data_IF_154138832090
#
_entry.id   IF_154138832090
#
_cell.length_a   1.000
_cell.length_b   1.000
_cell.length_c   1.000
_cell.angle_alpha   90.00
_cell.angle_beta   90.00
_cell.angle_gamma   90.00
#
_symmetry.space_group_name_H-M   'P 1'
#
loop_
_entity.id
_entity.type
_entity.pdbx_description
1 polymer ?
#
# COMPACT_ATOMS: atom_id res chain seq x y z
N UNK A 1 -3.09 7.53 -27.56
CA UNK A 1 -3.34 7.56 -25.62
C UNK A 1 -2.40 8.28 -24.97
N UNK A 2 -1.35 8.51 -25.27
CA UNK A 2 -0.21 9.34 -24.78
C UNK A 2 -0.58 10.81 -24.16
N UNK A 3 -1.77 11.35 -25.24
CA UNK A 3 -1.86 12.99 -25.17
C UNK A 3 -2.94 13.59 -23.59
N UNK A 4 -3.30 11.98 -22.85
CA UNK A 4 -4.22 12.09 -21.36
C UNK A 4 -3.52 11.73 -20.65
N UNK A 5 -2.29 11.74 -20.43
CA UNK A 5 -1.08 11.30 -19.29
C UNK A 5 -1.91 12.51 -18.02
N UNK A 6 -2.52 11.88 -16.98
CA UNK A 6 -2.99 12.29 -15.75
C UNK A 6 -1.63 12.99 -15.08
N UNK A 7 -2.60 15.01 -14.94
CA UNK A 7 -1.32 15.70 -14.85
C UNK A 7 -1.27 15.33 -13.26
N UNK A 8 -0.18 14.47 -13.12
CA UNK A 8 0.30 13.89 -12.14
C UNK A 8 1.30 15.26 -11.13
N UNK A 9 1.27 16.29 -11.56
CA UNK A 9 1.74 16.97 -10.88
C UNK A 9 0.78 17.78 -9.56
N UNK A 10 -0.62 17.75 -9.90
CA UNK A 10 -1.63 17.89 -9.22
C UNK A 10 -2.41 16.69 -8.35
N UNK A 11 -1.22 15.46 -8.39
CA UNK A 11 -1.71 14.16 -7.09
C UNK A 11 -0.92 14.61 -6.51
N UNK A 12 -1.52 14.81 -5.35
CA UNK A 12 -1.09 15.09 -3.78
C UNK A 12 -0.98 13.57 -3.53
N UNK A 13 0.02 12.99 -2.72
CA UNK A 13 -0.27 11.75 -2.08
C UNK A 13 -0.15 12.11 -0.60
N UNK A 14 -0.92 11.76 0.03
CA UNK A 14 -0.79 11.52 1.37
C UNK A 14 0.06 10.75 2.25
N UNK A 15 0.58 11.21 2.89
CA UNK A 15 1.27 10.33 3.96
C UNK A 15 -0.19 9.55 5.15
N UNK A 16 0.82 8.42 5.10
CA UNK A 16 0.37 7.45 6.33
C UNK A 16 0.29 7.96 7.44
N UNK A 17 -1.13 7.85 8.07
CA UNK A 17 -0.73 8.62 9.60
C UNK A 17 -0.32 7.61 10.79
N UNK A 18 0.21 7.66 11.90
CA UNK A 18 0.56 6.31 12.55
C UNK A 18 0.28 7.28 14.11
N UNK A 19 -0.62 6.35 14.83
CA UNK A 19 -1.19 7.13 15.97
C UNK A 19 0.51 6.94 17.05
N UNK A 20 0.84 8.15 17.31
CA UNK A 20 2.39 8.05 17.96
C UNK A 20 2.42 7.51 19.63
N UNK A 21 0.95 7.61 19.94
CA UNK A 21 1.02 7.12 21.77
C UNK A 21 0.88 5.79 21.81
N UNK A 22 0.77 4.52 20.02
CA UNK A 22 0.28 3.25 20.42
C UNK A 22 1.20 2.59 19.99
N UNK A 23 1.91 3.32 18.75
CA UNK A 23 3.19 2.82 18.27
C UNK A 23 4.14 3.45 18.63
N UNK A 24 4.80 2.74 19.69
CA UNK A 24 6.29 3.51 20.52
C UNK A 24 6.95 2.40 20.29
N UNK A 25 8.52 2.31 20.46
CA UNK A 25 9.83 1.29 20.49
C UNK A 25 8.90 0.92 22.08
N UNK A 26 9.37 0.14 22.13
CA UNK A 26 9.43 -1.00 23.42
C UNK A 26 10.41 -1.91 23.80
N UNK A 27 10.84 -2.17 24.92
CA UNK A 27 11.94 -2.89 25.28
C UNK A 27 12.21 -3.98 24.07
N UNK A 28 13.41 -4.35 23.62
CA UNK A 28 13.30 -5.80 22.70
C UNK A 28 13.43 -6.51 23.25
N UNK A 29 13.73 -6.69 24.40
CA UNK A 29 13.94 -8.36 25.34
C UNK A 29 13.27 -8.68 25.69
N UNK A 30 12.18 -8.13 26.40
CA UNK A 30 10.65 -7.89 27.22
C UNK A 30 9.87 -8.35 25.75
N UNK A 31 9.83 -7.38 24.90
CA UNK A 31 9.03 -8.01 23.53
C UNK A 31 9.24 -9.42 23.24
N UNK A 32 10.73 -9.60 22.74
CA UNK A 32 11.31 -11.27 22.43
C UNK A 32 10.29 -11.92 23.31
N UNK A 33 10.46 -11.56 24.99
CA UNK A 33 10.35 -12.96 25.30
C UNK A 33 8.26 -13.10 25.39
N UNK A 34 7.71 -11.91 25.42
CA UNK A 34 6.26 -11.36 24.98
C UNK A 34 6.13 -12.34 24.04
N UNK A 35 6.86 -12.26 22.33
CA UNK A 35 6.24 -12.60 21.16
C UNK A 35 6.39 -14.43 21.39
N UNK A 36 7.98 -14.51 22.35
CA UNK A 36 8.08 -16.01 22.55
C UNK A 36 6.93 -17.26 22.99
N UNK A 37 6.24 -16.55 24.03
CA UNK A 37 5.17 -16.70 24.99
C UNK A 37 3.45 -17.09 24.17
N UNK A 38 3.67 -15.62 22.76
CA UNK A 38 2.62 -15.59 21.76
C UNK A 38 2.64 -16.60 21.41
N UNK A 39 3.33 -17.27 20.35
CA UNK A 39 4.05 -18.41 19.78
C UNK A 39 3.87 -19.32 19.80
N UNK A 40 4.23 -19.72 21.19
CA UNK A 40 4.68 -20.76 21.53
C UNK A 40 5.99 -20.94 21.16
N UNK A 41 6.92 -20.62 20.82
CA UNK A 41 7.98 -20.83 19.96
C UNK A 41 8.97 -19.61 20.50
N UNK A 42 10.10 -20.98 21.57
CA UNK A 42 11.30 -20.28 22.30
C UNK A 42 12.30 -20.01 21.83
N UNK A 43 12.34 -20.56 20.66
CA UNK A 43 13.65 -19.83 19.54
C UNK A 43 13.40 -18.22 19.29
N UNK A 44 12.47 -17.69 19.17
CA UNK A 44 11.96 -15.88 19.18
C UNK A 44 12.73 -15.42 20.70
N UNK A 45 13.13 -16.03 21.71
CA UNK A 45 14.08 -15.17 22.38
C UNK A 45 15.60 -15.01 21.97
N UNK A 46 16.09 -15.99 20.98
CA UNK A 46 17.35 -15.75 21.03
C UNK A 46 17.63 -15.70 19.20
N UNK A 47 16.97 -16.34 18.35
CA UNK A 47 17.21 -16.31 16.71
C UNK A 47 16.76 -14.90 16.50
N UNK A 48 17.63 -14.47 15.17
CA UNK A 48 17.41 -13.26 14.38
C UNK A 48 15.51 -13.46 14.15
N UNK A 49 14.99 -11.95 14.56
CA UNK A 49 13.77 -12.82 13.67
C UNK A 49 13.29 -11.22 13.11
N UNK A 50 12.65 -11.97 11.34
CA UNK A 50 12.59 -11.15 10.80
C UNK A 50 11.43 -11.00 10.15
N UNK A 51 10.57 -9.91 10.28
CA UNK A 51 9.20 -9.29 9.52
C UNK A 51 9.02 -9.57 8.52
N UNK A 52 7.96 -9.90 7.81
CA UNK A 52 7.85 -10.20 6.04
C UNK A 52 6.22 -9.34 6.21
N UNK A 53 6.51 -8.65 5.13
CA UNK A 53 5.24 -7.32 5.24
C UNK A 53 5.08 -7.72 3.16
N UNK A 54 3.87 -8.41 2.91
CA UNK A 54 3.60 -8.91 1.96
C UNK A 54 2.07 -8.09 1.46
N UNK A 55 1.83 -8.32 0.28
CA UNK A 55 0.65 -7.58 -0.01
C UNK A 55 -0.90 -8.33 -0.17
N UNK A 56 -0.36 -9.63 -0.54
CA UNK A 56 -1.07 -10.48 -1.19
C UNK A 56 -0.72 -11.89 -0.82
N UNK A 57 -1.68 -12.84 -0.67
CA UNK A 57 -1.02 -14.48 -1.09
C UNK A 57 -0.74 -14.98 -2.27
N UNK A 58 -0.07 -13.82 -3.13
CA UNK A 58 0.07 -14.54 -4.94
C UNK A 58 1.32 -15.47 -4.90
N UNK A 59 1.02 -16.14 -5.95
CA UNK A 59 2.22 -17.66 -6.07
C UNK A 59 3.97 -16.88 -5.89
N UNK A 60 4.13 -16.08 -6.43
CA UNK A 60 5.26 -15.30 -6.00
C UNK A 60 6.02 -14.68 -4.07
N UNK A 61 4.89 -14.16 -3.57
CA UNK A 61 5.05 -13.97 -2.50
C UNK A 61 5.20 -14.93 -1.24
N UNK A 62 4.11 -16.51 -1.76
CA UNK A 62 4.53 -17.82 -1.42
C UNK A 62 5.59 -18.12 -1.50
N UNK A 63 5.93 -18.32 -2.72
CA UNK A 63 7.39 -18.99 -2.94
C UNK A 63 8.73 -18.35 -2.66
N UNK A 64 8.22 -16.98 -2.08
CA UNK A 64 9.54 -15.98 -1.49
C UNK A 64 9.46 -16.58 -0.06
N UNK A 65 8.43 -16.77 0.63
CA UNK A 65 8.49 -16.94 1.93
C UNK A 65 9.18 -18.46 2.19
N UNK A 66 8.83 -19.43 1.07
CA UNK A 66 8.91 -20.99 1.15
C UNK A 66 10.81 -21.21 0.79
N UNK A 67 10.89 -19.76 -0.42
CA UNK A 67 12.62 -20.37 0.05
C UNK A 67 13.58 -19.47 0.84
N UNK A 68 12.64 -18.72 1.35
CA UNK A 68 13.53 -17.74 2.79
C UNK A 68 13.51 -18.28 3.36
N UNK A 69 12.34 -19.17 4.31
CA UNK A 69 12.16 -20.54 5.34
C UNK A 69 13.13 -21.23 4.66
N UNK A 70 13.38 -21.96 3.80
CA UNK A 70 14.59 -23.36 3.66
C UNK A 70 15.63 -22.68 3.37
N UNK A 71 16.37 -21.24 2.98
CA UNK A 71 17.48 -21.23 2.84
C UNK A 71 18.01 -20.88 4.31
N UNK A 72 17.11 -19.99 5.25
CA UNK A 72 17.91 -19.19 6.48
C UNK A 72 16.61 -19.81 7.17
N UNK A 73 17.36 -21.53 7.91
CA UNK A 73 16.46 -22.11 9.06
C UNK A 73 17.18 -21.24 10.06
N UNK A 74 18.20 -20.68 10.48
CA UNK A 74 18.54 -20.25 11.31
C UNK A 74 17.78 -18.57 11.61
N UNK A 75 17.22 -18.03 10.56
CA UNK A 75 16.24 -17.29 10.82
C UNK A 75 14.82 -17.19 11.40
N UNK A 76 14.50 -16.61 12.31
CA UNK A 76 13.03 -16.70 12.14
C UNK A 76 12.03 -15.80 11.69
N UNK A 77 10.47 -16.00 10.98
CA UNK A 77 9.99 -15.50 10.12
C UNK A 77 8.78 -15.34 10.48
N UNK A 78 7.56 -14.14 10.95
CA UNK A 78 6.98 -13.49 10.86
C UNK A 78 6.16 -12.62 9.48
N UNK A 79 5.56 -13.50 8.91
CA UNK A 79 4.44 -12.81 7.86
C UNK A 79 3.30 -12.47 8.62
N UNK A 80 3.31 -10.65 8.60
CA UNK A 80 2.62 -9.94 9.10
C UNK A 80 1.69 -9.77 7.83
N UNK A 81 0.05 -9.65 8.18
CA UNK A 81 -1.19 -9.45 7.51
C UNK A 81 -0.56 -10.48 5.83
N UNK A 82 -1.42 -10.09 4.88
CA UNK A 82 -0.97 -10.01 3.27
C UNK A 82 -1.71 -11.58 3.17
N UNK A 83 -0.86 -12.30 3.42
CA UNK A 83 -0.66 -14.19 3.38
C UNK A 83 -1.43 -14.31 5.50
N UNK A 84 -2.63 -15.46 5.00
CA UNK A 84 -2.71 -15.97 6.03
C UNK A 84 -2.22 -17.52 6.07
N UNK A 85 -2.47 -18.71 7.69
CA UNK A 85 -1.26 -19.95 7.54
C UNK A 85 -2.23 -20.56 6.25
N UNK A 86 -3.04 -20.87 6.04
CA UNK A 86 -4.02 -21.84 5.02
C UNK A 86 -3.52 -21.52 3.65
N UNK A 87 -3.06 -20.10 3.23
CA UNK A 87 -3.20 -20.09 1.46
C UNK A 87 -1.08 -20.44 1.57
N UNK A 88 -0.53 -20.80 2.00
CA UNK A 88 0.88 -20.78 2.27
C UNK A 88 1.01 -22.78 1.99
N UNK A 89 0.49 -22.75 2.58
CA UNK A 89 0.33 -24.43 2.01
C UNK A 89 0.90 -25.48 3.08
N UNK A 90 2.51 -25.31 3.05
CA UNK A 90 3.59 -25.72 3.50
C UNK A 90 3.71 -25.06 5.14
N UNK A 91 3.71 -25.98 6.00
CA UNK A 91 4.82 -25.37 7.36
C UNK A 91 5.71 -25.70 7.62
N UNK A 92 6.61 -24.84 7.81
CA UNK A 92 7.65 -24.39 8.45
C UNK A 92 7.65 -24.24 9.68
N UNK A 93 8.61 -24.29 10.39
CA UNK A 93 9.09 -24.64 12.12
C UNK A 93 9.45 -23.16 12.25
N UNK A 94 10.06 -22.49 11.28
CA UNK A 94 10.69 -21.37 11.25
C UNK A 94 9.87 -20.04 10.87
N UNK A 95 8.60 -20.56 10.52
CA UNK A 95 7.79 -19.41 10.49
C UNK A 95 6.21 -19.39 10.44
N UNK A 96 5.99 -18.16 11.49
CA UNK A 96 5.04 -17.66 12.13
C UNK A 96 3.96 -16.93 11.30
N UNK A 97 2.71 -16.69 11.22
CA UNK A 97 2.09 -16.10 11.03
C UNK A 97 0.76 -14.78 12.15
N UNK A 98 1.01 -13.49 11.75
CA UNK A 98 0.10 -12.69 12.52
C UNK A 98 -0.47 -12.01 11.18
N UNK A 99 -1.90 -12.76 11.41
CA UNK A 99 -2.93 -11.64 11.37
C UNK A 99 -3.77 -10.92 11.86
N UNK A 100 -4.33 -9.87 11.14
CA UNK A 100 -4.76 -8.74 11.46
C UNK A 100 -6.27 -8.67 11.27
N UNK A 101 -7.30 -8.90 12.30
CA UNK A 101 -8.70 -9.08 11.94
C UNK A 101 -9.17 -8.07 12.95
N UNK A 102 -8.80 -7.27 13.56
CA UNK A 102 -9.10 -6.50 14.42
C UNK A 102 -8.18 -5.56 15.14
N UNK A 103 -8.98 -4.54 16.11
CA UNK A 103 -7.96 -2.88 16.51
C UNK A 103 -7.17 -3.54 17.01
N UNK A 104 -7.23 -4.87 18.35
CA UNK A 104 -6.63 -5.51 19.47
C UNK A 104 -5.58 -5.72 18.44
N UNK A 105 -5.41 -6.83 17.11
CA UNK A 105 -4.34 -6.92 16.56
C UNK A 105 -3.36 -5.34 16.26
N UNK A 106 -4.03 -4.65 15.82
CA UNK A 106 -3.18 -3.43 15.45
C UNK A 106 -2.42 -3.17 16.80
N UNK A 107 -2.76 -3.50 18.12
CA UNK A 107 -2.00 -2.95 19.57
C UNK A 107 -1.06 -3.71 19.62
N UNK A 108 -0.90 -4.81 19.02
CA UNK A 108 -0.15 -5.41 19.30
C UNK A 108 1.31 -5.81 18.56
N UNK A 109 1.24 -5.07 16.97
CA UNK A 109 1.94 -4.76 16.51
C UNK A 109 3.48 -4.04 17.04
N UNK A 110 3.51 -3.20 18.27
CA UNK A 110 4.41 -2.46 18.40
C UNK A 110 5.37 -3.39 19.65
N UNK A 111 4.92 -4.26 20.12
CA UNK A 111 5.90 -5.23 20.98
C UNK A 111 6.43 -6.54 19.55
N UNK A 112 5.67 -6.61 18.52
CA UNK A 112 5.81 -7.54 17.33
C UNK A 112 7.31 -6.99 16.96
N UNK A 113 7.26 -5.51 16.27
CA UNK A 113 7.78 -4.27 15.54
C UNK A 113 9.26 -4.42 17.08
N UNK A 114 8.84 -4.50 18.28
CA UNK A 114 10.34 -4.08 18.67
C UNK A 114 10.99 -5.25 19.39
N UNK A 115 10.28 -6.61 18.97
CA UNK A 115 10.89 -7.88 19.29
C UNK A 115 11.65 -8.13 17.66
N UNK A 116 11.44 -7.71 16.79
CA UNK A 116 12.21 -7.49 15.03
C UNK A 116 13.34 -7.39 15.26
N UNK A 117 14.69 -8.00 14.76
CA UNK A 117 16.00 -7.90 14.16
C UNK A 117 15.78 -6.61 13.16
N UNK A 118 15.03 -7.29 11.82
CA UNK A 118 15.20 -6.90 11.19
C UNK A 118 13.80 -6.77 10.32
N UNK A 119 13.05 -6.30 9.26
CA UNK A 119 11.98 -6.23 8.36
C UNK A 119 11.95 -6.36 6.60
N UNK A 120 11.32 -6.81 6.10
CA UNK A 120 11.25 -6.91 4.70
C UNK A 120 10.06 -6.80 4.32
N UNK A 121 10.14 -5.33 3.42
CA UNK A 121 8.83 -4.31 2.93
C UNK A 121 9.38 -5.12 1.37
N UNK A 122 7.94 -5.25 0.43
CA UNK A 122 7.73 -5.67 -0.81
C UNK A 122 6.75 -4.43 -1.42
N UNK A 123 7.28 -3.30 -1.97
CA UNK A 123 7.01 -1.89 -1.74
C UNK A 123 6.35 -2.47 -3.24
N UNK A 124 5.37 -2.52 -3.85
CA UNK A 124 4.85 -3.17 -5.16
C UNK A 124 3.35 -3.14 -4.74
N UNK A 125 2.70 -3.00 -6.29
CA UNK A 125 0.96 -2.64 -5.92
C UNK A 125 0.27 -3.27 -5.13
N UNK A 126 -0.55 -3.13 -4.47
CA UNK A 126 -1.09 -3.50 -3.33
C UNK A 126 -0.89 -3.87 -1.60
N UNK A 127 0.34 -3.48 -1.57
CA UNK A 127 1.48 -3.47 -0.55
C UNK A 127 0.39 -2.37 0.39
N UNK A 128 0.45 -3.03 2.14
CA UNK A 128 -0.32 -1.96 2.61
C UNK A 128 0.74 -1.17 3.05
N UNK A 129 0.45 0.45 3.14
CA UNK A 129 1.72 1.55 3.49
C UNK A 129 1.61 1.76 4.75
N UNK A 130 0.90 1.15 6.02
CA UNK A 130 0.79 1.55 7.46
C UNK A 130 1.52 1.08 7.38
N UNK A 131 1.93 -0.86 7.32
CA UNK A 131 2.79 -1.48 7.79
C UNK A 131 4.10 -0.96 7.75
N UNK A 132 4.39 -0.42 6.81
CA UNK A 132 5.80 0.33 6.32
C UNK A 132 6.50 1.36 7.31
N UNK A 133 4.90 1.90 8.00
CA UNK A 133 5.42 3.55 8.61
C UNK A 133 5.25 3.23 9.89
N UNK A 134 4.49 2.22 10.49
CA UNK A 134 3.95 1.98 11.46
C UNK A 134 5.42 1.27 12.82
N UNK A 135 6.09 0.11 11.29
CA UNK A 135 7.11 -0.53 11.57
C UNK A 135 8.26 0.74 11.89
N UNK A 136 8.71 1.35 10.82
CA UNK A 136 9.15 2.69 10.63
C UNK A 136 9.04 3.29 12.15
N UNK A 137 8.07 3.71 12.60
CA UNK A 137 7.84 4.65 13.65
C UNK A 137 8.62 3.75 15.00
N UNK A 138 8.62 2.43 15.18
CA UNK A 138 8.65 1.55 15.92
C UNK A 138 10.45 1.55 15.96
N UNK A 139 11.29 2.29 14.63
CA UNK A 139 12.09 1.60 14.94
C UNK A 139 12.93 0.80 14.09
N UNK A 140 12.12 -0.31 13.58
CA UNK A 140 12.64 -1.75 12.96
C UNK A 140 13.56 -1.16 11.29
N UNK A 141 14.88 -1.55 11.59
CA UNK A 141 15.36 -1.49 10.34
C UNK A 141 14.68 -2.55 9.41
N UNK A 142 14.57 -1.96 7.95
CA UNK A 142 13.50 -3.03 6.82
C UNK A 142 14.62 -2.42 5.72
N UNK A 143 14.55 -3.50 5.09
CA UNK A 143 14.78 -4.25 3.56
C UNK A 143 13.40 -3.37 3.06
N UNK A 144 13.53 -2.82 1.93
CA UNK A 144 12.54 -2.39 1.08
C UNK A 144 12.81 -2.89 -0.64
N UNK A 145 12.04 -3.30 -1.05
CA UNK A 145 12.37 -3.86 -2.25
C UNK A 145 11.05 -2.83 -3.23
N UNK A 146 11.23 -2.89 -4.68
CA UNK A 146 10.05 -2.15 -5.83
C UNK A 146 11.25 -2.21 -7.03
N UNK A 147 10.04 -2.24 -7.96
CA UNK A 147 10.14 -2.56 -9.54
C UNK A 147 10.92 -1.27 -10.09
N UNK A 148 10.89 0.13 -9.25
CA UNK A 148 11.52 1.41 -10.12
C UNK A 148 12.31 1.67 -8.82
N UNK A 149 13.63 2.51 -9.45
CA UNK A 149 14.23 3.45 -8.83
C UNK A 149 13.67 4.11 -7.83
N UNK A 150 13.48 3.84 -6.22
CA UNK A 150 12.72 5.31 -5.74
C UNK A 150 13.35 5.81 -4.64
N UNK A 151 14.23 7.16 -4.96
CA UNK A 151 14.99 8.17 -4.40
C UNK A 151 14.17 8.06 -2.83
N UNK A 152 13.39 8.32 -2.46
CA UNK A 152 12.06 8.58 -1.58
C UNK A 152 12.21 7.35 -0.54
N UNK A 153 12.51 6.09 -1.36
CA UNK A 153 12.57 4.84 -0.19
C UNK A 153 13.88 4.30 -0.09
N UNK A 154 14.84 5.22 -0.34
CA UNK A 154 16.31 4.52 0.23
C UNK A 154 16.42 5.70 1.44
N UNK A 155 16.01 6.59 1.91
CA UNK A 155 15.74 7.40 2.80
C UNK A 155 15.22 6.81 4.25
N UNK A 156 14.24 5.56 3.62
CA UNK A 156 13.45 4.82 4.85
C UNK A 156 14.37 3.88 4.92
N UNK A 157 14.67 3.40 4.33
CA UNK A 157 16.00 1.65 5.08
C UNK A 157 16.53 1.79 3.49
N UNK A 158 16.91 0.13 3.86
CA UNK A 158 17.97 -0.41 2.57
C UNK A 158 16.91 -0.54 1.06
N UNK A 159 17.30 0.09 0.39
CA UNK A 159 16.53 -0.03 -1.05
C UNK A 159 17.23 -0.95 -1.73
N UNK A 160 16.78 -2.07 -2.43
CA UNK A 160 16.93 -3.25 -3.31
C UNK A 160 16.03 -2.83 -4.79
N UNK A 161 16.20 -2.49 -5.71
CA UNK A 161 15.49 -2.38 -6.81
C UNK A 161 15.60 -4.51 -7.50
N UNK A 162 14.07 -4.68 -7.52
CA UNK A 162 13.94 -6.22 -7.85
C UNK A 162 12.91 -5.90 -9.35
N UNK A 163 12.98 -6.30 -10.40
CA UNK A 163 12.33 -6.07 -11.41
C UNK A 163 10.84 -6.90 -11.60
N UNK A 164 10.13 -6.56 -12.42
CA UNK A 164 8.84 -6.55 -12.09
C UNK A 164 8.29 -8.24 -12.50
N UNK A 165 9.38 -8.84 -12.97
CA UNK A 165 9.45 -10.18 -13.62
C UNK A 165 10.12 -11.32 -13.26
N UNK A 166 11.20 -10.68 -12.11
CA UNK A 166 11.98 -11.21 -11.68
C UNK A 166 11.62 -12.62 -11.12
N UNK A 167 12.29 -14.02 -11.05
CA UNK A 167 11.77 -15.45 -10.79
C UNK A 167 11.94 -15.48 -9.10
N UNK A 168 10.82 -15.76 -8.44
CA UNK A 168 10.89 -15.91 -7.01
C UNK A 168 12.18 -16.63 -6.46
N UNK A 169 13.10 -17.40 -6.81
CA UNK A 169 14.31 -17.84 -7.15
C UNK A 169 15.55 -17.07 -6.49
N UNK A 170 15.41 -16.14 -8.09
CA UNK A 170 16.56 -14.91 -7.60
C UNK A 170 15.83 -14.06 -6.77
N UNK A 171 15.03 -13.28 -6.60
CA UNK A 171 13.96 -13.03 -5.63
C UNK A 171 14.70 -12.95 -4.25
N UNK A 172 14.14 -14.30 -3.71
CA UNK A 172 14.83 -14.67 -3.07
C UNK A 172 16.48 -14.91 -2.56
N UNK A 173 17.08 -15.20 -3.77
CA UNK A 173 19.03 -14.87 -3.36
C UNK A 173 19.07 -13.52 -3.00
N UNK A 174 18.35 -12.35 -3.97
CA UNK A 174 18.91 -10.87 -3.74
C UNK A 174 18.39 -10.52 -2.12
N UNK A 175 17.57 -11.33 -1.31
CA UNK A 175 16.86 -10.63 -0.42
C UNK A 175 17.17 -11.28 1.07
N UNK A 176 17.99 -12.59 0.39
CA UNK A 176 18.71 -13.32 1.32
C UNK A 176 19.91 -12.60 1.93
N UNK A 177 20.92 -12.21 0.72
CA UNK A 177 22.16 -11.58 0.74
C UNK A 177 22.00 -10.48 1.17
N UNK A 178 20.76 -9.69 1.05
CA UNK A 178 20.44 -8.34 1.90
C UNK A 178 20.09 -8.68 3.15
N UNK A 179 19.51 -9.88 3.89
CA UNK A 179 19.58 -10.10 5.27
C UNK A 179 20.64 -10.17 5.89
N UNK A 180 21.44 -11.54 5.24
CA UNK A 180 22.90 -12.18 5.96
C UNK A 180 23.40 -10.54 5.97
N UNK A 181 23.20 -10.06 5.23
CA UNK A 181 24.47 -8.86 5.52
C UNK A 181 23.95 -7.74 6.20
N UNK A 182 22.97 -7.35 6.89
CA UNK A 182 22.48 -6.28 7.28
C UNK A 182 22.86 -6.73 8.83
N UNK A 183 22.45 -8.27 8.99
CA UNK A 183 22.07 -8.84 10.36
C UNK A 183 24.05 -8.99 10.85
N UNK A 184 24.92 -9.65 9.49
CA UNK A 184 26.34 -9.39 9.98
C UNK A 184 26.88 -7.60 10.36
N UNK A 185 26.34 -7.12 9.90
CA UNK A 185 26.87 -5.46 10.32
C UNK A 185 26.30 -4.40 10.55
N UNK A 186 26.67 -4.68 12.20
CA UNK A 186 25.83 -4.17 13.37
C UNK A 186 25.95 -2.29 13.25
N UNK A 187 26.65 -2.21 12.69
CA UNK A 187 27.04 -0.69 12.50
C UNK A 187 26.06 -0.02 11.61
N UNK A 188 25.82 -0.72 10.50
CA UNK A 188 24.84 -0.57 9.31
C UNK A 188 23.63 -0.70 9.24
N UNK A 189 23.21 -2.25 10.35
CA UNK A 189 22.13 -2.03 11.23
C UNK A 189 21.11 -1.07 12.38
N UNK A 190 22.31 -0.65 13.21
CA UNK A 190 22.07 0.31 13.84
C UNK A 190 21.64 2.03 13.12
N UNK A 191 22.85 2.34 12.15
CA UNK A 191 22.25 3.45 11.18
C UNK A 191 20.85 3.35 10.48
N UNK A 192 20.88 2.27 9.91
CA UNK A 192 18.98 1.96 9.62
C UNK A 192 17.80 1.93 10.44
N UNK A 193 18.67 1.16 11.80
CA UNK A 193 17.44 1.91 12.51
C UNK A 193 17.34 2.83 13.44
N UNK A 194 18.24 4.17 13.55
CA UNK A 194 18.22 5.15 13.26
C UNK A 194 17.70 6.09 12.79
N UNK A 195 17.75 6.01 11.08
CA UNK A 195 16.67 6.43 9.70
C UNK A 195 15.56 6.01 9.73
N UNK A 196 15.12 4.42 10.91
CA UNK A 196 13.77 4.49 10.64
C UNK A 196 13.18 4.94 11.99
N UNK A 197 13.92 5.19 13.02
CA UNK A 197 13.41 6.09 14.43
C UNK A 197 12.75 7.90 13.79
N UNK A 198 14.19 8.25 12.50
CA UNK A 198 14.30 9.43 12.37
C UNK A 198 12.88 9.80 11.39
N UNK A 199 12.81 8.99 10.13
CA UNK A 199 11.55 8.90 9.56
C UNK A 199 10.41 8.35 9.59
N UNK A 200 10.36 7.35 10.37
CA UNK A 200 8.88 6.97 11.46
C UNK A 200 8.05 8.06 12.28
N UNK A 201 8.71 8.79 12.69
CA UNK A 201 8.59 10.03 13.45
C UNK A 201 7.51 11.48 12.59
N UNK A 202 7.78 11.38 10.94
CA UNK A 202 7.21 11.77 10.89
C UNK A 202 6.12 11.53 9.78
N UNK A 203 5.90 10.21 10.03
CA UNK A 203 4.45 9.60 9.87
C UNK A 203 3.50 9.97 10.47
N UNK A 204 2.77 10.90 11.13
CA UNK A 204 1.98 11.26 12.15
C UNK A 204 0.43 11.71 11.36
N UNK A 205 -0.74 11.87 12.11
CA UNK A 205 -1.61 11.94 11.66
C UNK A 205 -1.75 13.62 12.05
N UNK A 206 -1.24 13.89 12.59
CA UNK A 206 -0.64 15.90 12.19
C UNK A 206 -0.45 15.97 11.12
N UNK A 207 0.60 15.32 10.62
CA UNK A 207 1.42 15.39 9.14
C UNK A 207 0.64 14.98 8.18
N UNK A 208 -0.46 14.13 8.67
CA UNK A 208 -1.69 13.75 7.18
C UNK A 208 -2.52 14.98 6.98
N UNK A 209 -3.27 15.32 8.41
CA UNK A 209 -4.03 16.74 8.42
C UNK A 209 -3.70 17.53 8.18
N UNK A 210 -2.37 18.27 7.87
CA UNK A 210 -1.61 19.44 7.41
C UNK A 210 -1.23 19.22 6.20
N UNK A 211 -0.76 18.07 5.52
CA UNK A 211 -0.70 18.03 4.39
C UNK A 211 -2.13 18.29 3.44
N UNK A 212 -3.21 17.44 4.02
CA UNK A 212 -4.68 17.63 3.80
C UNK A 212 -5.12 19.06 3.55
N UNK A 213 -4.86 19.65 4.36
CA UNK A 213 -5.25 21.30 4.70
C UNK A 213 -4.68 22.30 3.80
N UNK A 214 -2.90 22.06 4.14
CA UNK A 214 -2.56 22.63 2.85
C UNK A 214 -2.72 22.52 1.35
N UNK A 215 -3.07 21.16 1.00
CA UNK A 215 -3.45 20.98 -0.10
C UNK A 215 -5.07 21.20 -0.88
N UNK A 216 -6.30 21.54 0.48
CA UNK A 216 -7.14 21.83 0.27
C UNK A 216 -7.22 23.37 0.54
N UNK A 217 -6.41 24.36 1.23
CA UNK A 217 -6.47 26.16 1.09
C UNK A 217 -6.45 26.41 -0.45
N UNK A 218 -5.22 26.44 -1.00
CA UNK A 218 -5.74 27.29 -2.14
C UNK A 218 -6.78 26.43 -3.14
N UNK A 219 -7.12 25.20 -3.30
CA UNK A 219 -7.92 24.93 -3.91
C UNK A 219 -9.05 25.15 -3.66
N UNK A 220 -9.58 25.60 -2.12
CA UNK A 220 -10.70 26.27 -1.49
C UNK A 220 -10.60 27.70 -2.40
N UNK A 221 -9.64 28.41 -2.17
CA UNK A 221 -9.33 29.86 -2.75
C UNK A 221 -9.35 30.12 -4.19
N UNK A 222 -9.11 28.85 -5.05
CA UNK A 222 -9.65 28.64 -6.26
C UNK A 222 -11.01 28.61 -6.86
N UNK A 223 -11.98 27.60 -6.25
CA UNK A 223 -13.03 27.70 -5.98
C UNK A 223 -13.84 28.59 -5.83
N UNK A 224 -13.65 29.69 -5.07
CA UNK A 224 -14.01 30.92 -4.58
C UNK A 224 -14.78 32.06 -5.34
N UNK A 225 -13.95 31.52 -7.03
CA UNK A 225 -13.75 32.41 -7.93
C UNK A 225 -15.25 31.53 -8.90
N UNK A 226 -15.22 30.41 -8.70
CA UNK A 226 -16.39 29.73 -9.77
C UNK A 226 -17.74 29.42 -8.99
N UNK A 227 -18.47 30.12 -9.51
CA UNK A 227 -20.23 30.06 -8.94
C UNK A 227 -20.98 29.15 -8.73
N UNK A 228 -21.57 29.24 -7.99
CA UNK A 228 -22.68 28.23 -7.11
C UNK A 228 -23.17 27.39 -7.84
N UNK A 229 -22.84 26.60 -8.57
CA UNK A 229 -23.74 26.02 -9.60
C UNK A 229 -23.59 24.16 -10.18
N UNK A 230 -22.57 23.66 -8.94
CA UNK A 230 -22.68 21.95 -8.44
C UNK A 230 -23.95 21.84 -7.55
N UNK A 231 -24.94 21.80 -8.53
CA UNK A 231 -26.26 21.05 -7.84
C UNK A 231 -26.14 19.46 -7.42
N UNK A 232 -25.02 19.10 -8.02
CA UNK A 232 -24.47 17.86 -8.11
C UNK A 232 -23.31 17.28 -7.90
N UNK A 233 -22.84 16.32 -6.60
CA UNK A 233 -21.30 16.08 -6.30
C UNK A 233 -21.14 15.48 -7.17
N UNK A 234 -19.84 16.00 -8.00
CA UNK A 234 -18.88 15.54 -9.20
C UNK A 234 -18.25 14.01 -8.93
N UNK A 235 -18.54 13.40 -9.79
CA UNK A 235 -18.17 11.73 -10.01
C UNK A 235 -16.36 11.65 -9.59
N UNK A 236 -16.28 10.69 -8.33
CA UNK A 236 -14.95 11.15 -8.00
C UNK A 236 -13.92 9.94 -8.73
N UNK A 237 -12.71 9.98 -9.30
CA UNK A 237 -11.68 8.62 -9.95
C UNK A 237 -11.02 8.27 -8.79
N UNK A 238 -11.00 6.87 -8.98
CA UNK A 238 -9.83 6.83 -7.92
C UNK A 238 -9.39 5.07 -8.47
N UNK A 239 -8.46 4.57 -8.77
CA UNK A 239 -7.31 3.29 -8.55
C UNK A 239 -8.01 2.28 -7.67
N UNK A 240 -8.51 1.51 -8.21
CA UNK A 240 -8.77 0.15 -7.04
C UNK A 240 -7.92 -0.96 -7.55
N UNK A 241 -7.29 -1.45 -6.56
CA UNK A 241 -6.46 -2.42 -6.91
C UNK A 241 -7.06 -4.17 -6.75
N UNK A 242 -7.16 -4.14 -8.08
CA UNK A 242 -7.89 -6.07 -7.49
C UNK A 242 -6.91 -6.65 -7.30
N UNK A 243 -7.01 -7.32 -6.02
CA UNK A 243 -6.37 -8.51 -5.68
C UNK A 243 -6.18 -9.39 -6.42
N UNK A 244 -6.97 -10.20 -7.15
CA UNK A 244 -7.31 -11.46 -7.89
C UNK A 244 -6.33 -11.25 -9.10
N UNK A 245 -6.31 -10.17 -9.59
CA UNK A 245 -5.55 -9.83 -10.96
C UNK A 245 -3.77 -9.18 -10.97
N UNK A 246 -4.19 -8.81 -9.52
CA UNK A 246 -2.78 -8.13 -9.20
C UNK A 246 -3.01 -6.76 -9.49
N UNK A 247 -3.97 -5.70 -10.03
CA UNK A 247 -3.61 -4.73 -11.20
C UNK A 247 -4.57 -3.45 -10.72
N UNK A 248 -4.13 -2.28 -10.86
CA UNK A 248 -4.72 -1.30 -10.75
C UNK A 248 -5.27 -1.00 -11.70
N UNK A 249 -7.16 -1.22 -11.47
CA UNK A 249 -8.11 -0.90 -12.27
C UNK A 249 -8.52 0.78 -12.00
N UNK A 250 -8.81 1.51 -12.93
CA UNK A 250 -9.29 2.76 -12.41
C UNK A 250 -10.92 2.85 -12.35
N UNK A 251 -11.51 3.38 -11.52
CA UNK A 251 -12.75 3.12 -11.38
C UNK A 251 -13.55 4.61 -11.14
N UNK A 252 -14.42 4.88 -11.00
CA UNK A 252 -14.92 6.16 -10.40
C UNK A 252 -16.57 5.78 -9.92
N UNK A 253 -16.78 6.84 -8.90
CA UNK A 253 -17.87 6.37 -8.19
C UNK A 253 -18.65 7.83 -7.81
N UNK A 254 -20.09 7.42 -7.86
CA UNK A 254 -21.25 8.31 -7.56
C UNK A 254 -21.41 8.25 -6.18
N UNK A 255 -21.89 9.80 -5.77
CA UNK A 255 -22.04 10.15 -4.21
C UNK A 255 -23.77 10.62 -4.13
N UNK A 256 -24.60 9.91 -2.97
CA UNK A 256 -24.11 10.13 -2.26
C UNK A 256 -23.65 7.93 -1.99
N UNK A 257 -24.06 7.00 -3.03
CA UNK A 257 -24.40 5.93 -2.68
C UNK A 257 -23.02 5.15 -2.91
N UNK A 258 -21.58 6.01 -3.31
CA UNK A 258 -20.40 5.41 -3.62
C UNK A 258 -20.73 3.89 -4.96
N UNK A 259 -21.92 3.99 -5.41
CA UNK A 259 -21.80 3.16 -6.40
C UNK A 259 -20.48 2.98 -7.92
N UNK A 260 -20.11 1.56 -7.70
CA UNK A 260 -19.36 2.05 -8.40
C UNK A 260 -19.42 2.10 -10.07
N UNK A 261 -19.04 2.78 -10.81
CA UNK A 261 -18.88 2.43 -11.99
C UNK A 261 -17.72 2.32 -13.19
N UNK A 262 -17.86 3.25 -14.23
CA UNK A 262 -16.78 2.71 -15.64
C UNK A 262 -16.04 4.38 -15.26
N UNK A 263 -14.83 4.19 -15.73
CA UNK A 263 -14.46 5.93 -15.75
C UNK A 263 -14.93 6.48 -17.03
N UNK A 264 -15.32 5.59 -18.20
CA UNK A 264 -15.81 6.12 -19.33
C UNK A 264 -17.28 6.75 -18.79
N UNK A 265 -18.20 6.07 -18.12
CA UNK A 265 -19.47 6.68 -17.72
C UNK A 265 -19.87 7.70 -17.02
N UNK A 266 -18.41 7.74 -15.54
CA UNK A 266 -18.31 8.65 -15.00
C UNK A 266 -17.95 9.86 -15.94
N UNK A 267 -16.87 10.10 -16.61
CA UNK A 267 -16.69 10.97 -17.43
C UNK A 267 -17.63 11.53 -18.45
N UNK A 268 -18.41 11.03 -19.07
CA UNK A 268 -19.79 10.85 -19.68
C UNK A 268 -20.91 12.09 -18.99
N UNK A 269 -20.80 11.14 -17.67
CA UNK A 269 -22.10 12.37 -17.21
C UNK A 269 -21.30 13.65 -16.73
N UNK A 270 -20.37 13.72 -16.80
CA UNK A 270 -19.68 15.22 -16.01
C UNK A 270 -19.84 15.74 -17.04
N UNK A 271 -19.36 15.22 -18.37
CA UNK A 271 -19.26 15.89 -19.77
C UNK A 271 -20.93 16.42 -20.03
N UNK A 272 -21.63 15.70 -19.66
CA UNK A 272 -23.28 15.88 -20.37
C UNK A 272 -23.95 17.17 -19.14
N UNK A 273 -23.15 17.80 -18.08
CA UNK A 273 -23.47 18.98 -17.37
C UNK A 273 -22.88 20.03 -17.81
N UNK A 274 -22.05 20.11 -18.87
CA UNK A 274 -21.78 21.27 -19.63
C UNK A 274 -21.65 21.31 -20.82
N UNK A 275 -21.91 20.13 -21.58
CA UNK A 275 -21.87 19.92 -23.22
C UNK A 275 -22.99 19.14 -23.70
N UNK A 276 -23.52 19.54 -25.05
CA UNK A 276 -24.40 19.25 -25.81
C UNK A 276 -24.26 17.18 -25.99
N UNK A 277 -25.51 16.77 -26.09
CA UNK A 277 -24.99 15.64 -26.60
C UNK A 277 -24.22 14.99 -27.65
N UNK A 278 -24.23 15.93 -28.54
CA UNK A 278 -23.59 15.34 -29.81
C UNK A 278 -21.94 15.72 -29.26
N UNK A 279 -21.54 16.90 -28.64
CA UNK A 279 -20.01 17.10 -27.93
C UNK A 279 -19.81 16.16 -27.56
N UNK A 280 -20.60 15.40 -26.47
CA UNK A 280 -20.01 14.23 -25.48
C UNK A 280 -20.37 13.33 -26.57
N UNK A 281 -20.78 12.78 -27.58
CA UNK A 281 -20.78 12.15 -28.19
C UNK A 281 -19.60 11.65 -29.41
N UNK A 282 -18.89 12.56 -29.62
CA UNK A 282 -17.77 13.04 -30.57
C UNK A 282 -16.42 12.68 -29.49
N UNK A 283 -16.86 13.39 -28.64
CA UNK A 283 -15.52 12.77 -27.02
C UNK A 283 -15.07 11.53 -26.97
N UNK A 284 -16.58 10.72 -26.49
CA UNK A 284 -16.37 9.82 -26.25
C UNK A 284 -16.19 8.13 -27.40
N UNK A 285 -16.72 8.77 -28.62
CA UNK A 285 -16.12 7.99 -29.82
C UNK A 285 -14.59 8.71 -29.76
N UNK A 286 -13.94 9.13 -29.92
CA UNK A 286 -12.70 9.39 -29.67
C UNK A 286 -12.16 8.70 -28.98
N UNK A 287 -12.58 8.67 -27.32
CA UNK A 287 -11.99 8.22 -26.28
C UNK A 287 -12.09 6.55 -26.24
N UNK A 288 -12.72 5.84 -26.42
CA UNK A 288 -13.42 4.81 -26.40
C UNK A 288 -12.90 3.92 -27.53
N UNK A 289 -12.52 4.87 -28.68
CA UNK A 289 -12.49 3.69 -30.03
C UNK A 289 -13.37 2.84 -30.45
N UNK A 290 -14.32 3.04 -29.76
CA UNK A 290 -16.00 2.26 -29.92
C UNK A 290 -16.57 2.65 -30.05
N UNK A 291 -17.47 2.30 -31.01
CA UNK A 291 -18.84 3.31 -31.33
C UNK A 291 -20.14 2.47 -31.08
N UNK A 292 -20.16 1.55 -31.12
CA UNK A 292 -21.15 0.36 -30.15
C UNK A 292 -21.07 0.91 -28.32
N UNK A 293 -19.81 0.66 -27.79
CA UNK A 293 -19.89 1.02 -26.78
C UNK A 293 -20.51 2.64 -25.93
N UNK A 294 -19.82 3.16 -27.30
CA UNK A 294 -20.18 4.81 -26.98
C UNK A 294 -21.98 4.66 -27.09
N UNK A 295 -22.97 4.36 -27.84
CA UNK A 295 -23.65 4.60 -27.74
C UNK A 295 -24.87 4.17 -27.11
N UNK A 296 -24.24 3.29 -27.07
CA UNK A 296 -25.07 2.28 -25.15
C UNK A 296 -24.35 2.71 -24.21
N UNK A 297 -23.35 3.64 -23.91
CA UNK A 297 -23.23 4.71 -22.53
C UNK A 297 -23.93 5.25 -22.62
N UNK A 298 -24.62 6.47 -24.08
CA UNK A 298 -25.27 7.69 -24.11
C UNK A 298 -26.77 7.01 -23.69
N UNK A 299 -27.26 6.04 -24.45
CA UNK A 299 -28.69 5.18 -23.86
C UNK A 299 -28.94 5.17 -22.43
N UNK A 300 -28.02 4.39 -21.79
CA UNK A 300 -27.67 4.24 -20.13
C UNK A 300 -27.99 5.64 -19.67
N UNK A 301 -27.18 6.63 -19.79
CA UNK A 301 -27.63 8.24 -19.29
C UNK A 301 -28.75 9.18 -19.60
N UNK A 302 -29.00 8.75 -20.79
CA UNK A 302 -30.13 9.66 -21.31
C UNK A 302 -31.53 8.48 -20.27
N UNK A 303 -31.57 7.21 -20.11
CA UNK A 303 -32.44 6.45 -19.36
C UNK A 303 -32.31 6.93 -17.71
N UNK A 304 -31.15 6.80 -17.31
CA UNK A 304 -31.21 7.49 -15.87
C UNK A 304 -31.65 8.64 -15.51
N UNK A 305 -31.35 9.63 -16.40
CA UNK A 305 -31.89 10.92 -16.44
C UNK A 305 -33.40 11.57 -16.64
N UNK A 306 -34.26 10.56 -17.03
CA UNK A 306 -35.79 10.42 -16.83
C UNK A 306 -36.33 10.10 -15.59
N UNK A 307 -35.79 8.79 -15.23
CA UNK A 307 -36.02 8.34 -13.59
C UNK A 307 -35.89 9.00 -12.43
N UNK A 308 -35.03 10.33 -12.85
CA UNK A 308 -34.92 11.58 -11.83
C UNK A 308 -35.46 12.78 -11.65
N UNK A 309 -36.16 13.15 -13.15
CA UNK A 309 -36.87 14.12 -13.10
C UNK A 309 -38.26 13.74 -12.53
#
# INVERSE_FOLDING_TARGET
MSDFAPDTEKVVVLPVGVEGDVYTSKDAQESKLTVAGAFQNERMKSDPLILLFFPNASYENRNLVHLLARNHPEFLFIVVGGINHSQLGSHYENVEHFQIEDITDYQALPVIYSAADLGYYAAVGGSNPFYLSSALYCGVPLIISGEHDNSTMKNLGMYIQIAANTAPAETAKIVSKSLTSLLEDQSLLAHYRDLAIRKGRSFTWESAAKTIKNHFIPLRERLLQTESTLTNLPSFFRYHYDPIQGKAIPAAYERPDFMPETVNVAIAKELMQTHSHNQVSVALNHMCKDKEMTERMLTYLTTERKEHE
#
